data_IF_365919171722
#
_entry.id   IF_365919171722
#
_cell.length_a   1.000
_cell.length_b   1.000
_cell.length_c   1.000
_cell.angle_alpha   90.00
_cell.angle_beta   90.00
_cell.angle_gamma   90.00
#
_symmetry.space_group_name_H-M   'P 1'
#
loop_
_entity.id
_entity.type
_entity.pdbx_description
1 polymer ?
#
# COMPACT_ATOMS: atom_id res chain seq x y z
N UNK A 1 -8.50 1.17 12.72
CA UNK A 1 -7.53 1.80 11.69
C UNK A 1 -6.85 0.80 10.55
N UNK A 2 -6.24 0.31 10.86
CA UNK A 2 -5.10 -0.42 10.67
C UNK A 2 -5.12 -1.92 10.19
N UNK A 3 -6.59 -2.60 10.58
CA UNK A 3 -7.08 -2.83 10.49
C UNK A 3 -7.76 -3.22 9.27
N UNK A 4 -8.74 -2.56 8.44
CA UNK A 4 -9.28 -1.97 7.65
C UNK A 4 -7.65 -2.57 6.43
N UNK A 5 -6.57 -2.20 7.00
CA UNK A 5 -4.96 -2.12 6.33
C UNK A 5 -5.02 -3.83 5.87
N UNK A 6 -4.74 -4.53 7.32
CA UNK A 6 -4.75 -6.21 7.12
C UNK A 6 -5.91 -6.73 6.32
N UNK A 7 -7.08 -6.31 6.56
CA UNK A 7 -8.43 -6.54 5.97
C UNK A 7 -7.93 -6.77 4.31
N UNK A 8 -7.77 -5.51 3.70
CA UNK A 8 -7.29 -5.90 2.24
C UNK A 8 -6.00 -6.53 2.14
N UNK A 9 -5.00 -6.73 2.77
CA UNK A 9 -3.56 -7.14 2.47
C UNK A 9 -4.44 -8.74 2.12
N UNK A 10 -5.47 -9.35 3.22
CA UNK A 10 -5.75 -11.16 3.12
C UNK A 10 -6.46 -11.14 2.28
N UNK A 11 -7.31 -10.01 1.33
CA UNK A 11 -8.17 -10.14 0.39
C UNK A 11 -7.12 -10.23 -0.75
N UNK A 12 -6.15 -9.59 -0.49
CA UNK A 12 -4.85 -10.15 -2.00
C UNK A 12 -4.66 -11.01 -1.71
N UNK A 13 -4.56 -11.94 -0.86
CA UNK A 13 -3.75 -13.11 -0.46
C UNK A 13 -4.86 -14.35 -0.89
N UNK A 14 -6.07 -13.79 -0.65
CA UNK A 14 -6.84 -14.90 -0.68
C UNK A 14 -7.28 -14.81 -2.81
N UNK A 15 -7.12 -13.62 -2.86
CA UNK A 15 -7.39 -13.63 -4.37
C UNK A 15 -6.53 -14.35 -5.20
N UNK A 16 -5.22 -14.10 -4.71
CA UNK A 16 -3.96 -14.77 -5.56
C UNK A 16 -3.83 -15.95 -5.04
N UNK A 17 -4.44 -17.00 -4.03
CA UNK A 17 -4.68 -18.21 -4.02
C UNK A 17 -5.78 -19.08 -4.68
N UNK A 18 -6.57 -18.54 -5.10
CA UNK A 18 -8.16 -18.72 -6.15
C UNK A 18 -7.90 -18.17 -7.29
N UNK A 19 -6.44 -17.79 -7.78
CA UNK A 19 -6.28 -17.16 -9.25
C UNK A 19 -6.82 -16.21 -10.24
N UNK A 20 -7.72 -15.42 -8.81
CA UNK A 20 -7.99 -13.88 -9.92
C UNK A 20 -6.49 -13.61 -10.20
N UNK A 21 -7.64 -12.51 -11.15
CA UNK A 21 -6.50 -11.14 -12.14
C UNK A 21 -5.94 -10.55 -11.67
N UNK A 22 -4.62 -10.59 -11.87
CA UNK A 22 -3.32 -9.80 -11.42
C UNK A 22 -3.72 -8.48 -11.08
N UNK A 23 -4.25 -7.37 -12.06
CA UNK A 23 -5.01 -6.44 -11.27
C UNK A 23 -5.77 -6.14 -10.10
N UNK A 24 -6.22 -7.35 -9.67
CA UNK A 24 -7.14 -7.12 -8.44
C UNK A 24 -6.55 -7.58 -7.79
N UNK A 25 -5.56 -8.37 -7.43
CA UNK A 25 -4.68 -8.48 -6.27
C UNK A 25 -3.76 -7.02 -6.29
N UNK A 26 -3.30 -6.74 -7.14
CA UNK A 26 -2.62 -5.20 -7.09
C UNK A 26 -3.34 -4.48 -6.39
N UNK A 27 -4.51 -4.15 -6.80
CA UNK A 27 -5.99 -2.83 -6.31
C UNK A 27 -5.53 -3.23 -5.07
N UNK A 28 -6.16 -4.44 -4.16
CA UNK A 28 -6.60 -4.73 -3.19
C UNK A 28 -4.69 -4.69 -2.19
N UNK A 29 -3.92 -5.07 -2.72
CA UNK A 29 -2.74 -4.62 -2.11
C UNK A 29 -2.11 -3.26 -1.56
N UNK A 30 -2.09 -2.52 -2.56
CA UNK A 30 -2.29 -1.22 -3.10
C UNK A 30 -3.40 -0.67 -1.62
N UNK A 31 -3.98 -0.78 -2.11
CA UNK A 31 -5.29 -0.03 -1.04
C UNK A 31 -5.15 -0.49 0.55
N UNK A 32 -4.25 -2.08 0.94
CA UNK A 32 -3.90 -2.14 2.01
C UNK A 32 -2.98 -0.83 2.44
N UNK A 33 -2.08 -0.70 1.46
CA UNK A 33 -0.54 0.63 2.17
C UNK A 33 -1.24 1.26 2.30
N UNK A 34 -2.35 2.38 1.21
CA UNK A 34 -2.75 3.44 1.01
C UNK A 34 -3.50 3.40 2.83
N UNK A 35 -4.22 2.43 3.34
CA UNK A 35 -5.31 2.43 4.50
C UNK A 35 -4.20 2.32 6.04
N UNK A 36 -3.04 1.65 5.71
CA UNK A 36 -1.95 1.67 6.19
C UNK A 36 -1.44 3.10 6.90
N UNK A 37 -0.97 3.78 6.03
CA UNK A 37 -0.27 4.93 6.30
C UNK A 37 -0.99 6.21 5.99
N UNK A 38 -2.60 6.28 5.89
CA UNK A 38 -3.84 6.88 6.56
C UNK A 38 -3.71 6.94 7.73
N UNK A 39 -3.89 5.58 8.39
CA UNK A 39 -4.25 5.46 9.78
C UNK A 39 -2.79 5.90 10.69
N UNK A 40 -1.25 5.96 9.95
CA UNK A 40 -0.25 6.63 10.63
C UNK A 40 -0.59 8.42 11.06
N UNK A 41 -0.91 8.77 9.52
CA UNK A 41 -1.49 10.39 9.43
C UNK A 41 -2.24 10.65 10.48
N UNK A 42 -3.18 10.29 10.73
CA UNK A 42 -4.57 9.99 11.23
C UNK A 42 -3.90 10.42 12.77
N UNK A 43 -3.06 9.50 13.12
CA UNK A 43 -2.67 8.88 14.94
C UNK A 43 -2.03 10.37 15.36
N UNK A 44 -1.30 11.13 14.37
CA UNK A 44 -0.40 11.86 14.15
C UNK A 44 -0.93 13.50 13.86
N UNK A 45 -2.29 13.51 13.86
CA UNK A 45 -3.21 14.09 13.52
C UNK A 45 -2.78 15.36 12.40
N UNK A 46 -2.12 14.56 11.22
CA UNK A 46 -1.50 15.51 9.80
C UNK A 46 -2.95 14.79 8.37
N UNK A 47 -3.03 16.03 8.18
CA UNK A 47 -4.23 16.29 7.12
C UNK A 47 -3.37 15.55 6.02
N UNK A 48 -4.18 14.99 5.19
CA UNK A 48 -3.71 14.39 3.99
C UNK A 48 -4.82 15.04 2.52
N UNK A 49 -5.36 15.33 2.94
CA UNK A 49 -7.00 15.93 1.81
C UNK A 49 -7.86 14.72 1.29
N UNK A 50 -7.50 14.54 0.42
CA UNK A 50 -8.25 13.23 -0.36
C UNK A 50 -7.33 13.04 -1.38
N UNK A 51 -6.06 12.55 -1.21
CA UNK A 51 -5.18 12.13 -2.14
C UNK A 51 -5.49 10.26 -1.68
N UNK A 52 -5.38 10.15 -2.65
CA UNK A 52 -4.53 8.26 -2.84
C UNK A 52 -3.12 7.88 -3.07
N UNK A 53 -3.09 8.98 -3.63
CA UNK A 53 -1.61 9.00 -4.21
C UNK A 53 -0.04 8.12 -2.88
N UNK A 54 0.79 7.44 -3.04
CA UNK A 54 0.97 6.29 -1.68
C UNK A 54 2.31 7.60 -2.17
N UNK A 55 2.84 8.06 -2.90
CA UNK A 55 4.19 8.17 -3.10
C UNK A 55 4.07 9.61 -2.61
N UNK A 56 2.92 10.78 -2.32
CA UNK A 56 2.77 11.43 -1.62
C UNK A 56 2.11 11.20 0.00
N UNK A 57 1.37 9.85 0.29
CA UNK A 57 1.42 10.20 1.95
C UNK A 57 2.98 9.51 2.45
N UNK A 58 3.75 8.63 1.75
CA UNK A 58 4.50 8.07 2.03
C UNK A 58 5.25 9.78 2.59
N UNK A 59 5.63 10.68 1.42
CA UNK A 59 6.41 12.20 1.95
C UNK A 59 5.72 12.70 3.19
N UNK A 60 4.41 12.47 3.27
CA UNK A 60 4.00 13.01 4.88
C UNK A 60 4.19 12.15 5.76
N UNK A 61 4.11 10.96 6.16
CA UNK A 61 4.42 10.15 6.81
C UNK A 61 6.40 10.44 7.02
N UNK A 62 7.28 10.81 6.34
CA UNK A 62 8.36 11.05 6.15
C UNK A 62 8.50 12.42 6.75
N UNK A 63 7.33 13.21 6.63
CA UNK A 63 7.94 14.66 7.33
C UNK A 63 7.46 14.79 9.24
N UNK A 64 7.25 13.51 8.98
CA UNK A 64 6.94 13.25 10.88
C UNK A 64 7.85 11.97 11.52
N UNK A 65 8.90 11.52 10.45
CA UNK A 65 9.54 10.36 10.63
C UNK A 65 10.08 10.14 9.38
N UNK A 66 11.56 10.28 9.30
CA UNK A 66 12.39 10.08 8.09
C UNK A 66 12.58 8.65 7.84
N UNK A 67 12.47 7.76 9.05
CA UNK A 67 12.46 6.89 8.34
C UNK A 67 11.59 5.72 7.09
N UNK A 68 10.19 6.74 6.69
CA UNK A 68 9.08 6.25 6.19
C UNK A 68 9.71 6.09 4.44
N UNK A 69 11.34 7.22 4.34
CA UNK A 69 11.95 7.14 3.61
C UNK A 69 12.45 5.70 2.70
N UNK A 70 12.54 5.08 3.78
CA UNK A 70 12.93 3.39 2.99
C UNK A 70 11.75 2.95 2.37
N UNK A 71 10.60 3.34 2.12
CA UNK A 71 9.13 2.81 1.76
C UNK A 71 9.28 3.23 0.06
N UNK A 72 10.11 5.12 -0.35
CA UNK A 72 10.30 5.00 -1.30
C UNK A 72 11.87 4.19 -2.13
N UNK A 73 12.29 3.69 -1.18
CA UNK A 73 13.59 3.06 -1.64
C UNK A 73 13.55 1.67 -2.12
N UNK A 74 12.39 1.17 -0.98
CA UNK A 74 11.39 -0.20 -1.48
C UNK A 74 10.56 0.07 -3.10
N UNK A 75 10.67 0.80 -3.59
CA UNK A 75 9.43 1.17 -4.22
C UNK A 75 8.04 0.90 -4.11
N UNK A 76 7.48 1.15 -2.70
CA UNK A 76 6.31 0.30 -1.95
C UNK A 76 5.30 2.13 -3.11
N UNK A 77 5.67 3.16 -3.19
CA UNK A 77 4.91 4.00 -3.97
C UNK A 77 4.49 3.56 -5.51
N UNK A 78 5.15 3.09 -6.15
CA UNK A 78 5.21 2.08 -7.49
C UNK A 78 4.02 1.36 -7.74
N UNK A 79 2.79 0.65 -6.52
CA UNK A 79 2.15 0.53 -6.73
C UNK A 79 1.11 0.79 -6.78
N UNK A 80 0.86 1.95 -6.48
CA UNK A 80 -0.25 2.77 -7.11
C UNK A 80 -0.44 3.38 -8.46
N UNK A 81 0.51 3.64 -9.22
CA UNK A 81 0.43 4.07 -10.55
C UNK A 81 0.27 2.81 -11.70
N UNK A 82 1.21 1.89 -10.93
CA UNK A 82 0.13 0.54 -11.40
C UNK A 82 -0.73 -0.17 -11.04
N UNK A 83 -1.12 -0.32 -10.29
CA UNK A 83 -2.97 -0.51 -9.23
C UNK A 83 -3.60 0.63 -10.55
N UNK A 84 -3.46 1.71 -11.00
CA UNK A 84 -4.24 3.06 -11.43
C UNK A 84 -4.28 2.33 -12.75
N UNK A 85 -3.23 2.09 -13.63
CA UNK A 85 -2.73 1.74 -15.18
C UNK A 85 -3.37 0.41 -15.46
N UNK A 86 -3.62 -0.63 -14.65
CA UNK A 86 -4.18 -2.20 -15.01
C UNK A 86 -5.04 -1.80 -14.98
N UNK A 87 -5.87 -1.21 -14.13
CA UNK A 87 -7.57 -1.09 -14.59
C UNK A 87 -7.99 -0.88 -15.73
N UNK A 88 -7.21 0.05 -16.84
CA UNK A 88 -7.64 0.59 -17.84
C UNK A 88 -7.24 -0.35 -19.19
N UNK A 89 -7.63 -1.29 -20.02
CA UNK A 89 -7.45 -2.16 -20.68
C UNK A 89 -6.99 -1.46 -21.67
N UNK A 90 -7.09 -0.18 -22.18
CA UNK A 90 -6.37 0.99 -23.79
C UNK A 90 -5.03 1.23 -23.09
N UNK A 91 -4.36 0.73 -21.96
CA UNK A 91 -2.89 0.92 -21.86
C UNK A 91 -2.02 0.34 -22.52
N UNK A 92 -2.75 -0.88 -22.45
CA UNK A 92 -2.03 -1.74 -23.02
C UNK A 92 -0.92 -2.97 -22.12
N UNK A 93 -1.44 -2.62 -20.74
CA UNK A 93 -0.68 -2.59 -19.52
C UNK A 93 -1.34 -4.12 -19.45
N UNK A 94 -0.23 -4.92 -18.90
CA UNK A 94 -0.73 -6.46 -18.34
C UNK A 94 0.13 -6.57 -17.16
N UNK A 95 -0.78 -6.45 -16.21
CA UNK A 95 -0.11 -7.35 -14.92
C UNK A 95 0.18 -8.77 -14.63
N UNK A 96 2.03 -9.45 -14.48
CA UNK A 96 1.92 -10.71 -14.41
C UNK A 96 1.31 -11.13 -13.16
N UNK A 97 1.00 -12.41 -13.51
CA UNK A 97 0.90 -12.73 -11.76
C UNK A 97 1.98 -13.14 -10.62
N UNK A 98 3.52 -13.19 -11.16
CA UNK A 98 4.62 -12.55 -10.75
C UNK A 98 4.60 -11.16 -10.16
N UNK A 99 4.39 -10.16 -10.86
CA UNK A 99 4.08 -9.07 -10.44
C UNK A 99 2.77 -8.67 -9.17
N UNK A 100 1.80 -9.37 -9.36
CA UNK A 100 1.10 -9.26 -8.32
C UNK A 100 1.14 -10.10 -6.82
N UNK A 101 2.32 -11.43 -6.97
CA UNK A 101 3.04 -11.92 -5.96
C UNK A 101 3.51 -10.81 -5.55
N UNK A 102 4.80 -10.05 -6.01
CA UNK A 102 4.97 -8.90 -5.46
C UNK A 102 4.59 -7.49 -4.89
N UNK A 103 3.65 -7.67 -5.29
CA UNK A 103 2.89 -6.26 -4.90
C UNK A 103 2.51 -6.69 -3.38
N UNK A 104 1.62 -8.19 -3.26
CA UNK A 104 1.77 -8.95 -2.23
C UNK A 104 2.67 -8.42 -0.90
N UNK A 105 3.72 -9.31 -1.36
CA UNK A 105 5.09 -8.89 -0.61
C UNK A 105 5.32 -7.23 -0.36
N UNK A 106 5.44 -6.66 -1.01
CA UNK A 106 5.58 -5.16 -1.25
C UNK A 106 4.53 -4.67 0.03
N UNK A 107 3.08 -4.78 -0.32
CA UNK A 107 2.54 -4.75 1.06
C UNK A 107 2.74 -5.23 2.15
N UNK A 108 3.19 -6.39 2.27
CA UNK A 108 3.52 -6.82 3.52
C UNK A 108 4.50 -6.35 4.41
N UNK A 109 5.31 -5.85 3.59
CA UNK A 109 6.23 -5.48 4.03
C UNK A 109 6.16 -3.76 4.84
N UNK A 110 5.30 -3.10 3.92
CA UNK A 110 4.57 -1.88 4.02
C UNK A 110 4.02 -1.85 5.55
N UNK A 111 2.83 -2.39 5.58
CA UNK A 111 2.21 -2.79 6.44
C UNK A 111 3.09 -3.10 7.99
N UNK A 112 4.08 -4.34 7.46
CA UNK A 112 4.59 -4.56 9.30
C UNK A 112 5.21 -3.27 9.37
N UNK A 113 6.09 -2.46 8.68
CA UNK A 113 6.66 -1.70 9.04
C UNK A 113 5.82 -0.01 9.48
N UNK A 114 5.01 0.13 8.89
CA UNK A 114 3.81 1.27 9.69
C UNK A 114 3.25 0.74 11.14
N UNK A 115 3.13 -0.64 10.94
CA UNK A 115 2.62 -1.20 12.58
C UNK A 115 3.67 -1.06 13.62
N UNK A 116 4.71 -1.27 13.15
CA UNK A 116 5.61 -1.19 14.36
C UNK A 116 5.59 0.32 14.64
N UNK A 117 5.57 1.28 13.42
CA UNK A 117 5.63 2.44 14.13
C UNK A 117 4.33 3.36 14.77
N UNK A 118 3.36 3.08 14.50
CA UNK A 118 1.96 3.10 15.16
C UNK A 118 1.89 2.55 16.64
N UNK A 119 2.74 1.01 17.01
CA UNK A 119 2.70 0.84 18.22
C UNK A 119 3.86 1.79 18.62
N UNK A 120 5.09 1.79 18.02
CA UNK A 120 6.06 2.88 19.21
C UNK A 120 5.57 4.18 19.23
N UNK A 121 4.21 4.53 18.87
CA UNK A 121 4.06 6.40 19.12
C UNK A 121 3.02 5.58 20.30
N UNK A 122 2.09 4.67 20.41
CA UNK A 122 1.40 4.24 21.69
C UNK A 122 1.57 3.84 22.76
N UNK A 123 3.41 3.27 22.46
CA UNK A 123 3.79 2.75 23.99
C UNK A 123 4.58 3.82 24.41
#
# INVERSE_FOLDING_TARGET
>A
MVEEAYTDLRVAVKLFEIGEEPWVIVFHAQQAVEKALKAYLVLHNRHFGKTHNLFRLIDLCSEIDQEFQQLHELEIDKLYPLAIEARYPDTGIEITIDEAKEAIEKARIAISFITRKIKSKKS
#
